data_IF_564402754332
#
_entry.id   IF_564402754332
#
_cell.length_a   1.000
_cell.length_b   1.000
_cell.length_c   1.000
_cell.angle_alpha   90.00
_cell.angle_beta   90.00
_cell.angle_gamma   90.00
#
_symmetry.space_group_name_H-M   'P 1'
#
loop_
_entity.id
_entity.type
_entity.pdbx_description
1 polymer ?
#
# COMPACT_ATOMS: atom_id res chain seq x y z
N UNK A 1 -33.52 -65.34 52.90
CA UNK A 1 -32.14 -64.77 52.34
C UNK A 1 -32.28 -64.08 51.27
N UNK A 2 -31.79 -62.86 51.67
CA UNK A 2 -31.76 -61.61 50.57
C UNK A 2 -30.35 -61.75 49.86
N UNK A 3 -30.57 -61.91 48.72
CA UNK A 3 -28.95 -61.78 48.03
C UNK A 3 -28.58 -60.74 47.36
N UNK A 4 -27.50 -59.56 47.84
CA UNK A 4 -27.10 -57.90 47.47
C UNK A 4 -26.72 -58.43 46.06
N UNK A 5 -27.25 -57.45 45.30
CA UNK A 5 -26.89 -57.30 44.11
C UNK A 5 -26.27 -56.13 44.00
N UNK A 6 -24.32 -56.33 43.83
CA UNK A 6 -23.86 -55.06 43.93
C UNK A 6 -23.80 -54.43 42.40
N UNK A 7 -24.08 -53.36 42.51
CA UNK A 7 -24.09 -52.41 41.53
C UNK A 7 -22.97 -51.71 40.71
N UNK A 8 -22.29 -52.56 39.68
CA UNK A 8 -20.90 -52.32 38.80
C UNK A 8 -20.95 -50.57 38.74
N UNK A 9 -20.63 -49.72 39.17
CA UNK A 9 -21.35 -48.60 38.22
C UNK A 9 -20.03 -48.67 37.02
N UNK A 10 -20.21 -48.31 35.82
CA UNK A 10 -19.49 -47.53 34.91
C UNK A 10 -19.35 -46.70 34.76
N UNK A 11 -17.72 -46.30 34.74
CA UNK A 11 -17.47 -44.92 34.46
C UNK A 11 -16.74 -45.10 32.70
N UNK A 12 -17.63 -44.40 32.32
CA UNK A 12 -17.41 -44.43 30.56
C UNK A 12 -16.61 -42.69 30.75
N UNK A 13 -15.59 -43.08 30.57
CA UNK A 13 -14.60 -42.02 30.17
C UNK A 13 -15.11 -41.21 28.81
N UNK A 14 -15.54 -40.29 28.54
CA UNK A 14 -15.95 -40.03 27.58
C UNK A 14 -14.65 -38.62 27.38
N UNK A 15 -13.53 -39.39 26.68
CA UNK A 15 -12.60 -38.97 25.94
C UNK A 15 -13.44 -37.60 24.83
N UNK A 16 -13.48 -36.33 25.25
CA UNK A 16 -13.72 -35.56 24.95
C UNK A 16 -12.51 -35.16 23.26
N UNK A 17 -12.70 -35.34 22.47
CA UNK A 17 -11.39 -34.80 20.93
C UNK A 17 -12.32 -33.50 21.08
N UNK A 18 -11.63 -32.35 21.76
CA UNK A 18 -11.53 -31.11 21.67
C UNK A 18 -10.72 -31.10 20.27
N UNK A 19 -11.83 -30.97 18.91
CA UNK A 19 -11.71 -30.26 17.93
C UNK A 19 -11.11 -29.10 18.09
N UNK A 20 -9.81 -28.73 18.31
CA UNK A 20 -9.52 -26.96 18.05
C UNK A 20 -9.80 -26.79 16.40
N UNK A 21 -10.61 -25.87 16.29
CA UNK A 21 -10.95 -25.37 14.98
C UNK A 21 -9.26 -24.62 14.78
N UNK A 22 -8.94 -25.04 13.45
CA UNK A 22 -7.37 -24.21 13.11
C UNK A 22 -8.38 -23.64 12.54
N UNK A 23 -8.41 -22.46 13.27
CA UNK A 23 -9.02 -20.71 13.02
C UNK A 23 -7.29 -20.53 12.54
N UNK A 24 -7.80 -20.72 10.96
CA UNK A 24 -6.22 -20.00 10.21
C UNK A 24 -6.63 -18.08 10.73
N UNK A 25 -5.87 -18.22 11.90
CA UNK A 25 -5.45 -17.06 12.15
C UNK A 25 -5.19 -16.24 11.10
N UNK A 26 -5.70 -15.62 10.13
CA UNK A 26 -5.88 -14.78 9.30
C UNK A 26 -5.87 -13.68 10.42
N UNK A 27 -4.71 -13.49 11.09
CA UNK A 27 -4.27 -12.14 11.98
C UNK A 27 -4.24 -11.37 10.83
N UNK A 28 -5.47 -10.80 11.04
CA UNK A 28 -5.53 -9.11 10.45
C UNK A 28 -4.20 -8.75 10.98
N UNK A 29 -2.64 -8.45 10.62
CA UNK A 29 -1.64 -7.58 10.62
C UNK A 29 -2.82 -6.66 10.92
N UNK A 30 -3.40 -5.73 11.63
CA UNK A 30 -3.32 -4.92 11.57
C UNK A 30 -2.37 -3.62 11.42
N UNK A 31 -2.22 -3.44 10.52
CA UNK A 31 -1.29 -2.33 9.65
C UNK A 31 -0.39 -1.54 10.61
N UNK A 32 0.44 -1.82 11.06
CA UNK A 32 1.16 -0.92 11.29
C UNK A 32 2.20 -0.71 10.06
N UNK A 33 1.87 -0.01 9.18
CA UNK A 33 2.07 -0.12 7.69
C UNK A 33 4.14 0.12 8.07
N UNK A 34 4.61 -0.89 7.44
CA UNK A 34 6.09 -0.59 7.82
C UNK A 34 5.94 0.73 6.66
N UNK A 35 6.92 1.23 7.47
CA UNK A 35 7.57 2.86 6.73
C UNK A 35 8.98 2.47 6.13
N UNK A 36 9.19 3.09 4.80
CA UNK A 36 10.51 2.34 4.04
C UNK A 36 10.84 4.05 3.75
N UNK A 37 12.11 4.51 3.78
CA UNK A 37 12.78 5.76 2.97
C UNK A 37 13.51 4.97 1.59
N UNK A 38 13.17 6.08 0.50
CA UNK A 38 13.49 5.07 -0.60
C UNK A 38 15.10 5.27 -0.82
N UNK A 39 15.49 6.16 -0.34
CA UNK A 39 17.39 6.71 -0.26
C UNK A 39 18.05 5.54 0.65
N UNK A 40 16.92 4.29 0.99
CA UNK A 40 17.34 3.43 1.51
C UNK A 40 18.18 2.02 0.54
N UNK A 41 17.13 2.55 -0.63
CA UNK A 41 17.52 1.34 -2.06
C UNK A 41 18.07 1.94 -3.10
N UNK A 42 18.59 3.35 -2.97
CA UNK A 42 19.16 3.97 -4.57
C UNK A 42 20.46 3.39 -4.67
N UNK A 43 20.69 2.82 -5.78
CA UNK A 43 21.93 2.30 -6.08
C UNK A 43 22.24 3.44 -7.57
N UNK A 44 21.94 4.85 -7.36
CA UNK A 44 22.21 6.07 -8.82
C UNK A 44 20.56 5.41 -10.15
N UNK A 45 19.62 4.59 -9.42
CA UNK A 45 18.57 4.43 -9.95
C UNK A 45 17.55 4.66 -8.99
N UNK A 46 16.65 5.91 -9.22
CA UNK A 46 15.78 6.35 -8.22
C UNK A 46 14.14 5.30 -8.56
N UNK A 47 14.08 4.85 -9.97
CA UNK A 47 13.06 3.79 -10.34
C UNK A 47 13.22 2.54 -9.51
N UNK A 48 14.40 1.86 -10.17
CA UNK A 48 14.77 0.68 -9.18
C UNK A 48 14.44 0.72 -7.71
N UNK A 49 14.69 2.05 -7.06
CA UNK A 49 15.05 2.22 -5.63
C UNK A 49 13.23 2.90 -5.04
N UNK A 50 12.37 3.38 -6.12
CA UNK A 50 11.15 3.32 -5.54
C UNK A 50 10.15 1.90 -5.65
N UNK A 51 10.47 1.51 -6.39
CA UNK A 51 9.80 -0.12 -6.91
C UNK A 51 10.55 -1.22 -5.44
N UNK A 52 11.75 -0.77 -5.72
CA UNK A 52 11.93 -2.22 -4.22
C UNK A 52 11.51 -1.37 -3.10
N UNK A 53 11.62 -0.04 -2.67
CA UNK A 53 10.90 0.50 -1.00
C UNK A 53 9.37 -0.22 -1.80
N UNK A 54 8.70 -0.20 -2.64
CA UNK A 54 7.42 -0.30 -2.19
C UNK A 54 7.01 -1.76 -2.33
N UNK A 55 8.13 -2.96 -3.12
CA UNK A 55 7.94 -4.30 -2.15
C UNK A 55 8.43 -4.51 -0.71
N UNK A 56 8.90 -3.78 -0.20
CA UNK A 56 9.32 -3.94 1.21
C UNK A 56 8.69 -3.13 2.04
N UNK A 57 7.87 -1.82 1.76
CA UNK A 57 7.04 -1.39 2.46
C UNK A 57 5.30 -0.86 2.27
N UNK A 58 4.34 -0.54 3.23
CA UNK A 58 3.45 0.08 3.14
C UNK A 58 3.38 1.68 2.62
N UNK A 59 4.54 2.43 3.46
CA UNK A 59 4.70 3.47 3.20
C UNK A 59 5.60 4.12 2.69
N UNK A 60 6.02 4.39 1.51
CA UNK A 60 7.37 4.94 1.16
C UNK A 60 7.95 6.63 0.85
N UNK A 61 8.88 6.74 1.80
CA UNK A 61 8.97 8.09 1.97
C UNK A 61 9.65 8.66 1.60
N UNK A 62 9.63 9.36 0.83
CA UNK A 62 10.77 10.78 -0.09
C UNK A 62 11.24 11.46 1.07
N UNK A 63 12.11 11.53 1.59
CA UNK A 63 12.41 12.54 2.30
C UNK A 63 12.55 14.09 2.00
N UNK A 64 12.85 14.45 3.00
CA UNK A 64 12.80 16.41 2.70
C UNK A 64 14.25 16.68 2.62
N UNK A 65 14.79 17.38 0.99
CA UNK A 65 15.89 17.82 0.74
C UNK A 65 16.81 17.04 -0.48
N UNK A 66 15.68 15.96 -0.13
CA UNK A 66 15.54 14.84 -1.82
C UNK A 66 15.59 14.84 -3.08
N UNK A 67 16.17 14.93 -4.21
CA UNK A 67 15.50 14.98 -4.84
C UNK A 67 15.96 13.21 -5.99
N UNK A 68 14.31 13.09 -6.24
CA UNK A 68 15.06 11.57 -7.03
C UNK A 68 14.83 11.89 -8.60
N UNK A 69 15.82 11.97 -9.30
CA UNK A 69 15.54 12.62 -10.77
C UNK A 69 15.38 11.37 -11.69
N UNK A 70 15.37 11.67 -13.17
CA UNK A 70 15.28 10.81 -14.12
C UNK A 70 13.71 9.87 -14.11
N UNK A 71 13.04 9.88 -13.42
CA UNK A 71 11.92 9.21 -13.49
C UNK A 71 10.87 9.72 -14.66
N UNK A 72 11.69 8.69 -16.11
CA UNK A 72 10.50 8.85 -17.04
C UNK A 72 10.65 7.06 -17.40
N UNK A 73 9.67 6.57 -16.90
CA UNK A 73 9.10 5.33 -16.66
C UNK A 73 7.06 5.46 -16.28
N UNK A 74 6.36 4.44 -16.22
CA UNK A 74 5.26 4.65 -15.39
C UNK A 74 6.06 3.27 -13.87
N UNK A 75 5.69 4.13 -12.85
CA UNK A 75 5.82 3.62 -11.46
C UNK A 75 4.18 2.91 -10.94
N UNK A 76 4.08 1.64 -10.65
CA UNK A 76 2.98 1.49 -9.86
C UNK A 76 2.97 2.00 -8.46
N UNK A 77 2.13 1.92 -8.03
CA UNK A 77 2.01 2.37 -6.35
C UNK A 77 0.94 1.23 -6.33
N UNK A 78 1.22 0.09 -5.60
CA UNK A 78 0.33 -1.48 -5.10
C UNK A 78 -0.86 -1.05 -4.11
N UNK A 79 -1.81 -1.53 -4.15
CA UNK A 79 -3.08 -1.23 -3.69
C UNK A 79 -3.26 -0.90 -2.10
N UNK A 80 -3.95 0.09 -1.75
CA UNK A 80 -3.80 0.31 0.12
C UNK A 80 -2.19 1.48 0.09
N UNK A 81 -1.07 1.18 -0.65
CA UNK A 81 0.27 1.24 -0.51
C UNK A 81 0.36 3.43 -0.28
N UNK A 82 1.34 3.79 0.85
CA UNK A 82 1.41 5.34 0.31
C UNK A 82 2.69 5.41 -0.12
N UNK A 83 2.41 6.73 -1.11
CA UNK A 83 3.98 7.67 -1.25
C UNK A 83 3.62 8.83 -0.47
N UNK A 84 4.39 9.12 0.26
CA UNK A 84 4.59 10.25 1.09
C UNK A 84 5.75 11.30 0.47
N UNK A 85 5.85 12.20 0.34
CA UNK A 85 6.54 13.22 -0.34
C UNK A 85 6.93 14.05 0.54
N UNK A 86 7.97 13.94 0.61
CA UNK A 86 8.60 15.30 1.97
C UNK A 86 9.78 16.21 0.72
N UNK A 87 9.94 15.92 -0.30
CA UNK A 87 10.90 15.90 -0.80
C UNK A 87 10.79 16.76 -2.01
N UNK A 88 11.77 16.44 -3.54
CA UNK A 88 10.91 16.36 -4.94
C UNK A 88 10.78 15.05 -5.63
N UNK A 89 10.38 14.85 -6.32
CA UNK A 89 10.78 13.96 -7.70
C UNK A 89 10.45 14.56 -9.03
N UNK A 90 11.53 14.55 -9.85
CA UNK A 90 11.06 15.04 -11.25
C UNK A 90 11.58 13.87 -12.36
N UNK A 91 10.68 14.18 -13.56
CA UNK A 91 10.81 13.59 -14.16
C UNK A 91 11.09 13.90 -15.84
N UNK A 92 10.54 13.64 -17.19
CA UNK A 92 11.07 14.64 -18.16
C UNK A 92 9.66 14.26 -18.96
N UNK A 93 8.45 13.99 -18.35
CA UNK A 93 7.27 14.37 -19.11
C UNK A 93 6.72 12.69 -19.58
N UNK A 94 7.41 11.99 -19.06
CA UNK A 94 7.31 10.62 -19.97
C UNK A 94 7.03 9.65 -18.08
N UNK A 95 7.49 10.09 -17.15
CA UNK A 95 7.24 9.79 -15.93
C UNK A 95 5.85 10.12 -15.42
N UNK A 96 5.64 8.73 -14.65
CA UNK A 96 4.13 8.59 -14.42
C UNK A 96 3.69 7.75 -12.96
N UNK A 97 3.41 7.80 -11.76
CA UNK A 97 2.87 6.94 -11.00
C UNK A 97 1.31 6.77 -11.62
N UNK A 98 1.19 5.10 -10.90
CA UNK A 98 -0.14 4.92 -11.30
C UNK A 98 -0.45 4.60 -10.49
N UNK A 99 -1.54 4.86 -9.67
CA UNK A 99 -2.23 4.87 -8.40
C UNK A 99 -3.63 3.68 -8.33
N UNK A 100 -3.25 2.48 -7.85
CA UNK A 100 -3.77 1.12 -7.69
C UNK A 100 -4.75 1.11 -6.48
N UNK A 101 -5.99 0.76 -6.43
CA UNK A 101 -6.61 0.79 -5.34
C UNK A 101 -6.35 1.23 -3.95
N UNK A 102 -7.20 2.03 -3.45
CA UNK A 102 -6.69 2.32 -2.24
C UNK A 102 -5.65 2.94 -1.99
N UNK A 103 -4.74 3.40 -3.25
CA UNK A 103 -3.27 3.63 -3.02
C UNK A 103 -3.57 5.46 -2.98
N UNK A 104 -2.14 5.61 -2.21
CA UNK A 104 -2.17 7.26 -1.76
C UNK A 104 -1.00 8.27 -2.59
N UNK A 105 -0.95 8.93 -2.17
CA UNK A 105 0.25 10.42 -2.88
C UNK A 105 -0.02 11.29 -2.16
N UNK A 106 0.77 11.83 -1.46
CA UNK A 106 0.79 12.40 -0.25
C UNK A 106 1.93 13.69 -0.10
N UNK A 107 1.78 14.67 -0.03
CA UNK A 107 2.77 15.91 0.00
C UNK A 107 2.64 16.09 0.99
N UNK A 108 4.13 16.66 1.99
CA UNK A 108 3.86 17.31 3.17
C UNK A 108 5.53 18.31 3.18
N UNK A 109 4.92 19.27 3.75
CA UNK A 109 6.08 20.32 3.93
C UNK A 109 6.41 21.26 2.03
N UNK A 110 7.31 20.55 2.10
CA UNK A 110 7.79 21.06 0.53
C UNK A 110 7.56 20.34 -1.03
N UNK A 111 7.15 18.99 -0.30
CA UNK A 111 6.73 17.81 -1.35
C UNK A 111 6.28 18.08 -2.75
N UNK A 112 6.98 17.78 -3.59
CA UNK A 112 6.96 18.06 -4.92
C UNK A 112 6.71 17.31 -6.23
N UNK A 113 5.98 17.33 -7.18
CA UNK A 113 6.40 16.79 -8.43
C UNK A 113 6.50 17.21 -9.28
N UNK A 114 7.69 17.46 -10.57
CA UNK A 114 7.70 18.28 -11.80
C UNK A 114 8.06 17.11 -12.60
N UNK A 115 6.95 17.23 -13.64
CA UNK A 115 7.51 16.83 -14.91
C UNK A 115 6.65 15.35 -15.02
N UNK A 116 5.87 15.09 -13.81
CA UNK A 116 5.12 13.57 -13.59
C UNK A 116 3.92 13.62 -13.54
N UNK A 117 3.30 13.13 -14.38
CA UNK A 117 1.84 12.75 -13.85
C UNK A 117 0.95 11.36 -13.52
N UNK A 118 -0.02 11.73 -12.34
CA UNK A 118 -0.56 10.87 -11.59
C UNK A 118 -1.21 10.50 -12.58
N UNK A 119 -1.32 9.07 -12.57
CA UNK A 119 -2.87 8.21 -13.57
C UNK A 119 -3.18 7.06 -12.43
N UNK A 120 -4.54 7.66 -12.00
CA UNK A 120 -5.49 7.43 -10.95
C UNK A 120 -6.12 5.90 -11.63
N UNK A 121 -5.78 5.06 -11.70
CA UNK A 121 -6.96 4.13 -11.94
C UNK A 121 -7.51 2.83 -11.24
N UNK A 122 -7.29 3.26 -9.79
CA UNK A 122 -8.20 2.25 -9.03
C UNK A 122 -9.08 2.93 -8.04
N UNK A 123 -9.83 2.77 -7.62
CA UNK A 123 -10.82 3.37 -6.68
C UNK A 123 -10.16 3.97 -5.28
N UNK A 124 -10.82 4.83 -4.41
CA UNK A 124 -10.44 4.96 -3.23
C UNK A 124 -8.75 5.62 -2.98
N UNK A 125 -8.62 6.05 -4.24
CA UNK A 125 -7.42 6.71 -4.22
C UNK A 125 -7.31 7.73 -3.71
N UNK A 126 -6.09 8.31 -3.15
CA UNK A 126 -6.03 9.89 -2.27
C UNK A 126 -4.89 10.44 -2.88
N UNK A 127 -4.83 11.63 -3.40
CA UNK A 127 -4.06 12.85 -3.47
C UNK A 127 -4.33 14.12 -3.23
N UNK A 128 -3.29 14.00 -2.00
CA UNK A 128 -3.16 15.79 -0.69
C UNK A 128 -1.88 16.38 -0.85
N UNK A 129 -2.04 17.37 -0.65
CA UNK A 129 -0.90 18.48 -0.33
C UNK A 129 0.11 18.53 -1.29
N UNK A 130 0.15 17.97 -2.40
CA UNK A 130 0.93 17.74 -3.42
C UNK A 130 1.26 19.32 -4.29
N UNK A 131 2.24 20.03 -4.31
CA UNK A 131 2.90 20.62 -5.14
C UNK A 131 3.40 20.05 -6.77
N UNK A 132 2.46 20.24 -7.73
CA UNK A 132 2.80 19.71 -8.88
C UNK A 132 3.27 20.59 -9.80
N UNK A 133 3.96 20.86 -10.88
CA UNK A 133 4.82 21.58 -11.84
C UNK A 133 5.82 20.83 -13.06
N UNK A 134 6.08 21.99 -13.96
CA UNK A 134 6.58 21.65 -14.84
C UNK A 134 6.42 20.72 -16.37
N UNK A 135 4.82 20.90 -16.08
CA UNK A 135 3.85 20.29 -17.44
C UNK A 135 3.77 21.93 -18.44
N UNK A 136 4.30 21.26 -19.83
CA UNK A 136 3.15 21.91 -20.82
C UNK A 136 2.04 21.66 -21.14
N UNK A 137 1.11 21.51 -22.16
CA UNK A 137 0.30 20.97 -22.17
C UNK A 137 -0.53 20.07 -21.74
N UNK A 138 0.44 19.33 -20.93
CA UNK A 138 0.44 17.82 -20.59
C UNK A 138 -0.86 17.82 -19.61
N UNK A 139 -1.76 16.78 -19.46
CA UNK A 139 -2.21 16.37 -17.94
C UNK A 139 -1.36 16.02 -16.92
N UNK A 140 -1.84 16.50 -15.91
CA UNK A 140 -0.46 16.48 -14.44
C UNK A 140 -1.30 14.79 -13.86
N UNK A 141 -2.94 14.96 -13.77
CA UNK A 141 -3.62 14.50 -13.01
C UNK A 141 -4.88 13.77 -14.10
N UNK A 142 -4.61 12.07 -14.44
CA UNK A 142 -5.06 11.46 -15.00
C UNK A 142 -6.30 10.46 -14.66
N UNK A 143 -7.17 10.64 -14.47
CA UNK A 143 -8.33 9.85 -13.97
C UNK A 143 -9.21 8.66 -14.62
N UNK A 144 -8.96 7.83 -14.85
CA UNK A 144 -9.35 6.88 -16.00
C UNK A 144 -8.88 5.38 -15.71
N UNK A 145 -9.52 4.29 -16.25
CA UNK A 145 -9.28 3.22 -16.05
C UNK A 145 -10.06 2.06 -17.39
N UNK A 146 -10.05 1.10 -18.00
CA UNK A 146 -10.22 0.34 -18.98
C UNK A 146 -12.18 -0.10 -18.41
N UNK A 147 -12.30 -0.25 -17.24
CA UNK A 147 -13.43 -0.45 -16.80
C UNK A 147 -14.37 0.86 -16.25
N UNK A 148 -15.50 0.97 -16.32
CA UNK A 148 -15.93 2.23 -15.17
C UNK A 148 -16.37 1.52 -14.29
N UNK A 149 -15.94 1.48 -13.51
CA UNK A 149 -15.74 1.13 -11.72
C UNK A 149 -16.23 2.38 -11.08
N UNK A 150 -17.63 2.13 -10.13
CA UNK A 150 -17.49 4.33 -9.30
C UNK A 150 -16.71 3.93 -8.50
N UNK A 151 -15.63 4.97 -8.71
CA UNK A 151 -14.25 5.27 -8.84
C UNK A 151 -14.58 6.46 -7.52
N UNK A 152 -14.39 6.27 -6.14
CA UNK A 152 -14.40 6.95 -5.23
C UNK A 152 -12.87 7.59 -5.03
N UNK A 153 -12.47 9.10 -5.51
CA UNK A 153 -11.36 9.41 -5.37
C UNK A 153 -11.12 10.82 -4.75
N UNK A 154 -10.14 11.15 -4.06
CA UNK A 154 -9.94 12.20 -3.04
C UNK A 154 -8.92 12.98 -3.93
N UNK A 155 -9.35 14.09 -3.82
CA UNK A 155 -7.93 15.08 -3.99
C UNK A 155 -8.39 16.11 -3.41
N UNK A 156 -7.14 16.78 -2.42
CA UNK A 156 -7.41 17.87 -2.00
C UNK A 156 -5.91 18.67 -1.47
#
# INVERSE_FOLDING_TARGET
MLKKITRRTFVSSLSVLAATPLLSSRIARAASGRTVSVKQYNNNDWIAALKQAFNDGDTVVVPAGLTCENINTGIFIPDGKTLLIRGALTGNGRGRFVLQEGSKVIGEGEGRTESITLDVRGSDCVIKGLAMSGFGPVTQIYIGGKKPRVMRNLLI
#
